data_IF_738604868289
#
_entry.id   IF_738604868289
#
_cell.length_a   1.000
_cell.length_b   1.000
_cell.length_c   1.000
_cell.angle_alpha   90.00
_cell.angle_beta   90.00
_cell.angle_gamma   90.00
#
_symmetry.space_group_name_H-M   'P 1'
#
loop_
_entity.id
_entity.type
_entity.pdbx_description
1 polymer ?
#
# COMPACT_ATOMS: atom_id res chain seq x y z
N UNK A 1 25.17 -42.24 87.38
CA UNK A 1 24.35 -41.59 87.62
C UNK A 1 23.97 -40.00 86.61
N UNK A 2 22.91 -40.84 85.62
CA UNK A 2 22.16 -39.34 84.92
C UNK A 2 22.98 -38.30 84.21
N UNK A 3 23.00 -38.72 82.93
CA UNK A 3 22.50 -37.63 81.75
C UNK A 3 23.44 -36.51 81.28
N UNK A 4 23.50 -36.49 80.15
CA UNK A 4 22.27 -36.05 78.75
C UNK A 4 23.58 -35.82 77.65
N UNK A 5 22.05 -35.91 76.95
CA UNK A 5 22.20 -35.61 75.14
C UNK A 5 23.85 -34.71 74.62
N UNK A 6 23.97 -34.63 73.37
CA UNK A 6 23.54 -34.33 72.21
C UNK A 6 24.14 -35.04 71.40
N UNK A 7 23.45 -35.40 70.11
CA UNK A 7 23.27 -36.09 69.04
C UNK A 7 24.28 -35.01 67.48
N UNK A 8 25.29 -35.20 67.08
CA UNK A 8 24.99 -34.61 66.02
C UNK A 8 24.73 -35.24 64.54
N UNK A 9 24.19 -34.40 63.66
CA UNK A 9 23.51 -35.06 62.39
C UNK A 9 23.16 -33.67 61.69
N UNK A 10 24.12 -33.15 60.86
CA UNK A 10 23.79 -32.07 59.79
C UNK A 10 23.51 -32.88 58.63
N UNK A 11 22.57 -32.58 57.63
CA UNK A 11 22.19 -33.08 56.34
C UNK A 11 22.93 -31.79 55.32
N UNK A 12 22.94 -33.02 54.40
CA UNK A 12 23.12 -32.19 53.05
C UNK A 12 21.70 -31.73 52.00
N UNK A 13 22.29 -30.59 51.47
CA UNK A 13 21.43 -30.40 50.00
C UNK A 13 22.16 -29.75 49.43
N UNK A 14 22.92 -29.72 47.84
CA UNK A 14 23.54 -29.86 46.72
C UNK A 14 22.57 -29.02 46.07
N UNK A 15 22.76 -27.59 46.04
CA UNK A 15 21.96 -26.63 45.09
C UNK A 15 22.08 -26.92 43.86
N UNK A 16 21.33 -27.80 42.86
CA UNK A 16 21.65 -28.14 41.26
C UNK A 16 21.02 -26.58 41.14
N UNK A 17 21.96 -25.66 40.65
CA UNK A 17 20.62 -24.53 39.75
C UNK A 17 20.64 -25.25 38.43
N UNK A 18 19.12 -24.91 37.85
CA UNK A 18 19.01 -25.61 36.50
C UNK A 18 18.59 -24.49 35.91
N UNK A 19 19.40 -24.01 34.84
CA UNK A 19 18.88 -22.60 34.14
C UNK A 19 17.95 -23.26 33.27
N UNK A 20 16.94 -22.43 33.73
CA UNK A 20 15.87 -22.37 32.22
C UNK A 20 16.56 -21.32 31.39
N UNK A 21 16.30 -21.49 30.22
CA UNK A 21 16.35 -20.84 29.07
C UNK A 21 14.99 -19.66 29.11
N UNK A 22 15.47 -18.61 29.03
CA UNK A 22 14.56 -17.37 28.99
C UNK A 22 14.24 -17.53 27.38
N UNK A 23 12.92 -18.16 27.75
CA UNK A 23 11.96 -17.43 26.33
C UNK A 23 12.36 -15.95 25.86
N UNK A 24 13.11 -16.00 25.30
CA UNK A 24 12.42 -14.37 24.34
C UNK A 24 11.38 -14.32 23.96
N UNK A 25 10.50 -13.88 24.85
CA UNK A 25 9.43 -13.15 24.36
C UNK A 25 9.82 -12.26 23.17
N UNK A 26 9.43 -12.78 22.18
CA UNK A 26 9.60 -12.02 20.80
C UNK A 26 8.87 -10.37 21.13
N UNK A 27 9.56 -9.70 21.86
CA UNK A 27 8.63 -8.53 22.11
C UNK A 27 9.13 -7.59 20.40
N UNK A 28 7.77 -8.39 19.63
CA UNK A 28 7.60 -7.58 18.65
C UNK A 28 6.71 -6.60 19.34
N UNK A 29 7.24 -5.45 19.09
CA UNK A 29 6.54 -3.89 19.08
C UNK A 29 5.51 -4.19 17.90
N UNK A 30 4.06 -4.61 18.50
CA UNK A 30 3.37 -3.79 17.37
C UNK A 30 3.45 -2.90 16.95
N UNK A 31 3.67 -3.07 15.53
CA UNK A 31 4.39 -1.87 14.65
C UNK A 31 2.92 -1.29 14.88
N UNK A 32 2.19 0.16 14.94
CA UNK A 32 1.20 0.71 15.08
C UNK A 32 0.92 0.51 13.46
N UNK A 33 -0.13 -0.54 13.25
CA UNK A 33 -1.13 -0.29 11.63
C UNK A 33 -0.74 1.13 10.80
N UNK A 34 -0.44 0.79 9.58
CA UNK A 34 -0.44 2.04 8.97
C UNK A 34 -1.54 2.97 9.07
N UNK A 35 -1.64 4.25 9.30
CA UNK A 35 -2.87 5.00 9.47
C UNK A 35 -3.95 4.63 8.74
N UNK A 36 -3.28 4.31 7.22
CA UNK A 36 -4.74 3.86 6.44
C UNK A 36 -5.96 2.80 6.33
N UNK A 37 -5.36 1.36 7.13
CA UNK A 37 -5.76 0.46 7.43
C UNK A 37 -7.13 0.60 8.93
N UNK A 38 -7.93 0.84 8.43
CA UNK A 38 -8.91 1.40 9.19
C UNK A 38 -10.41 0.12 9.71
N UNK A 39 -9.94 -1.15 8.80
CA UNK A 39 -10.59 -2.28 8.72
C UNK A 39 -11.01 -3.31 9.82
N UNK A 40 -11.23 -4.82 9.62
CA UNK A 40 -10.57 -5.80 10.09
C UNK A 40 -10.38 -6.76 9.32
N UNK A 41 -11.20 -6.53 8.00
CA UNK A 41 -10.61 -7.97 7.18
C UNK A 41 -9.28 -7.89 6.68
N UNK A 42 -9.06 -9.40 6.73
CA UNK A 42 -7.47 -9.82 6.60
C UNK A 42 -7.18 -9.52 5.20
N UNK A 43 -6.07 -8.64 5.40
CA UNK A 43 -5.46 -8.28 3.50
C UNK A 43 -5.11 -9.58 3.35
N UNK A 44 -4.92 -9.20 1.71
CA UNK A 44 -3.88 -10.43 1.05
C UNK A 44 -2.84 -9.97 1.28
N UNK A 45 -1.74 -11.00 0.87
CA UNK A 45 -0.23 -10.20 1.74
C UNK A 45 0.49 -9.71 0.53
N UNK A 46 -0.04 -9.71 -0.55
CA UNK A 46 0.72 -8.53 -1.93
C UNK A 46 -0.20 -7.26 -1.30
N UNK A 47 -1.06 -6.74 -0.49
CA UNK A 47 -1.77 -5.76 -0.13
C UNK A 47 -1.31 -5.25 0.96
N UNK A 48 -1.04 -6.63 2.02
CA UNK A 48 -0.45 -6.26 3.28
C UNK A 48 1.19 -5.80 3.23
N UNK A 49 1.97 -6.27 1.81
CA UNK A 49 3.58 -5.58 1.76
C UNK A 49 3.27 -4.44 1.20
N UNK A 50 2.53 -3.77 -0.17
CA UNK A 50 2.28 -2.57 -0.01
C UNK A 50 2.13 -1.46 1.35
N UNK A 51 0.88 -1.88 1.71
CA UNK A 51 0.77 -1.30 3.36
C UNK A 51 1.91 -0.67 4.04
N UNK A 52 2.57 -1.83 4.12
CA UNK A 52 3.93 -1.74 5.01
C UNK A 52 4.70 -0.91 4.36
N UNK A 53 5.23 -1.04 3.10
CA UNK A 53 6.16 0.12 1.96
C UNK A 53 5.66 1.23 2.38
N UNK A 54 4.10 1.87 2.18
CA UNK A 54 3.58 2.90 1.98
C UNK A 54 4.00 3.65 3.99
N UNK A 55 4.15 2.61 4.30
CA UNK A 55 3.54 3.18 6.17
C UNK A 55 3.92 4.95 6.35
N UNK A 56 5.40 5.06 6.06
CA UNK A 56 6.37 6.22 6.05
C UNK A 56 5.85 7.61 5.34
N UNK A 57 5.47 6.93 4.09
CA UNK A 57 4.84 8.28 3.09
C UNK A 57 3.47 8.79 2.83
N UNK A 58 2.85 7.97 4.14
CA UNK A 58 1.41 7.96 4.05
C UNK A 58 1.18 8.74 5.22
N UNK A 59 0.40 9.97 5.12
CA UNK A 59 -0.35 11.05 6.37
C UNK A 59 -1.67 10.48 6.29
N UNK A 60 -2.52 10.70 7.25
CA UNK A 60 -4.11 10.10 6.77
C UNK A 60 -4.75 11.31 8.27
N UNK A 61 -5.71 12.58 7.75
CA UNK A 61 -6.57 13.35 8.01
C UNK A 61 -7.44 12.37 8.71
N UNK A 62 -7.62 12.11 9.68
CA UNK A 62 -8.76 11.31 10.43
C UNK A 62 -10.27 12.42 10.43
N UNK A 63 -10.14 12.85 10.66
CA UNK A 63 -11.80 14.19 10.57
C UNK A 63 -12.17 14.38 8.92
N UNK A 64 -11.65 13.93 8.09
CA UNK A 64 -12.05 14.31 6.85
C UNK A 64 -12.07 12.25 5.84
N UNK A 65 -13.42 12.35 5.93
CA UNK A 65 -13.21 11.10 5.20
C UNK A 65 -13.18 11.18 3.63
N UNK A 66 -12.86 9.88 3.03
CA UNK A 66 -13.48 10.19 1.41
C UNK A 66 -14.34 9.04 1.35
N UNK A 67 -14.24 7.99 0.30
CA UNK A 67 -14.95 6.71 -0.39
C UNK A 67 -14.89 5.97 0.48
N UNK A 68 -16.17 5.05 0.97
CA UNK A 68 -16.32 4.28 1.87
C UNK A 68 -16.00 4.53 3.15
N UNK A 69 -16.05 5.52 3.84
CA UNK A 69 -15.39 6.47 4.93
C UNK A 69 -14.10 6.43 5.43
N UNK A 70 -13.00 6.07 4.24
CA UNK A 70 -11.83 5.76 4.36
C UNK A 70 -11.11 7.27 4.49
N UNK A 71 -9.84 7.70 5.34
CA UNK A 71 -9.54 8.90 6.04
C UNK A 71 -9.34 8.99 5.08
N UNK A 72 -9.06 10.46 4.72
CA UNK A 72 -8.30 11.56 3.67
C UNK A 72 -6.80 11.37 3.77
N UNK A 73 -6.28 10.22 2.53
CA UNK A 73 -4.94 10.24 2.71
C UNK A 73 -4.42 10.80 2.23
N UNK A 74 -2.90 11.45 2.36
CA UNK A 74 -2.17 12.07 1.63
C UNK A 74 -0.41 11.60 1.64
N UNK A 75 0.22 11.97 0.06
CA UNK A 75 1.41 11.73 0.18
C UNK A 75 2.13 12.89 -0.37
N UNK A 76 3.51 13.52 -0.77
CA UNK A 76 4.55 14.26 -1.16
C UNK A 76 3.62 15.82 -1.39
N UNK A 77 2.16 15.87 -0.01
CA UNK A 77 1.21 17.10 -0.07
C UNK A 77 -0.22 16.77 -1.36
N UNK A 78 -0.26 15.46 -1.46
CA UNK A 78 -1.29 15.24 -2.50
C UNK A 78 -1.92 14.81 -1.62
N UNK A 79 -3.71 14.71 -1.46
CA UNK A 79 -4.55 13.98 -0.89
C UNK A 79 -5.28 13.59 -1.54
N UNK A 80 -5.81 12.28 -1.29
CA UNK A 80 -7.08 11.66 -2.08
C UNK A 80 -8.20 12.53 -2.56
N UNK A 81 -9.07 13.17 -1.74
CA UNK A 81 -9.73 13.87 -2.08
C UNK A 81 -9.30 15.12 -2.78
N UNK A 82 -8.08 15.68 -3.10
CA UNK A 82 -7.99 16.26 -4.68
C UNK A 82 -7.74 15.99 -5.84
N UNK A 83 -8.14 14.33 -5.63
CA UNK A 83 -7.78 13.61 -6.71
C UNK A 83 -9.08 12.92 -6.51
N UNK A 84 -10.18 12.77 -6.18
CA UNK A 84 -10.94 11.51 -6.07
C UNK A 84 -12.07 11.52 -7.16
N UNK A 85 -11.93 10.46 -7.85
CA UNK A 85 -12.98 10.15 -8.90
C UNK A 85 -14.11 10.36 -8.44
N UNK A 86 -14.63 9.77 -7.08
CA UNK A 86 -16.20 9.32 -7.06
C UNK A 86 -17.04 10.53 -6.96
N UNK A 87 -16.10 12.28 -6.80
CA UNK A 87 -16.60 13.34 -6.85
C UNK A 87 -16.86 14.22 -8.10
N UNK A 88 -16.35 13.46 -9.38
CA UNK A 88 -15.88 13.99 -10.47
C UNK A 88 -17.48 13.94 -11.48
N UNK A 89 -18.50 12.55 -10.86
CA UNK A 89 -18.84 12.72 -12.04
C UNK A 89 -19.00 11.63 -13.20
N UNK A 90 -18.32 11.18 -13.30
CA UNK A 90 -17.30 10.15 -14.42
C UNK A 90 -16.76 8.82 -14.05
N UNK A 91 -17.00 8.33 -14.94
CA UNK A 91 -16.54 6.76 -14.88
C UNK A 91 -14.92 6.97 -14.53
N UNK A 92 -14.19 5.67 -14.06
CA UNK A 92 -13.35 5.59 -13.36
C UNK A 92 -12.25 5.79 -14.34
N UNK A 93 -12.25 5.39 -15.39
CA UNK A 93 -11.32 5.56 -16.36
C UNK A 93 -11.12 6.69 -17.12
N UNK A 94 -12.77 7.27 -17.45
CA UNK A 94 -12.48 8.75 -18.09
C UNK A 94 -11.74 9.85 -16.54
N UNK A 95 -11.97 9.85 -15.78
CA UNK A 95 -11.98 10.63 -14.77
C UNK A 95 -9.94 10.35 -14.57
N UNK A 96 -10.05 8.98 -14.66
CA UNK A 96 -8.16 8.49 -14.81
C UNK A 96 -7.21 9.62 -15.83
N UNK A 97 -7.81 9.40 -17.13
CA UNK A 97 -7.31 9.68 -18.36
C UNK A 97 -7.59 11.96 -18.48
N UNK A 98 -8.42 11.83 -17.80
CA UNK A 98 -8.23 13.60 -18.21
C UNK A 98 -7.86 13.91 -16.96
N UNK A 99 -7.55 13.36 -15.79
CA UNK A 99 -7.05 13.76 -14.37
C UNK A 99 -5.04 13.48 -14.37
N UNK A 100 -5.15 12.66 -15.04
CA UNK A 100 -3.17 12.22 -15.06
C UNK A 100 -2.90 12.32 -16.42
N UNK A 101 -3.30 12.90 -16.82
CA UNK A 101 -2.96 12.85 -18.36
C UNK A 101 -1.32 13.79 -18.27
N UNK A 102 -0.59 13.21 -19.08
CA UNK A 102 0.73 13.20 -19.36
C UNK A 102 0.81 14.19 -20.50
N UNK A 103 2.04 15.17 -20.50
CA UNK A 103 2.63 16.47 -21.02
C UNK A 103 3.50 16.00 -22.86
N UNK A 104 3.65 16.38 -23.49
CA UNK A 104 4.93 16.21 -24.52
C UNK A 104 6.00 17.34 -24.00
N UNK A 105 7.32 16.80 -23.91
CA UNK A 105 8.25 15.46 -24.21
C UNK A 105 7.84 15.17 -22.99
N UNK A 106 7.66 13.73 -23.13
CA UNK A 106 7.01 12.52 -22.00
C UNK A 106 7.81 12.76 -21.06
N UNK A 107 9.25 12.76 -21.32
CA UNK A 107 10.43 12.31 -20.26
C UNK A 107 10.80 14.03 -19.45
N UNK A 108 9.88 14.80 -19.38
CA UNK A 108 9.65 16.02 -18.79
C UNK A 108 8.85 15.58 -17.74
N UNK A 109 7.82 15.04 -17.60
CA UNK A 109 6.65 14.64 -16.49
C UNK A 109 7.47 14.69 -15.22
N UNK A 110 6.50 15.02 -14.33
CA UNK A 110 6.72 14.79 -12.97
C UNK A 110 6.48 13.01 -12.49
N UNK A 111 8.26 12.63 -12.45
CA UNK A 111 7.54 11.07 -11.80
C UNK A 111 7.50 11.26 -10.61
N UNK A 112 7.72 12.16 -9.51
CA UNK A 112 7.32 12.12 -8.02
C UNK A 112 6.29 12.25 -7.72
N UNK A 113 5.84 13.37 -8.82
CA UNK A 113 4.18 13.48 -8.72
C UNK A 113 3.32 12.23 -8.83
N UNK A 114 3.68 11.86 -9.91
CA UNK A 114 3.07 10.16 -10.50
C UNK A 114 3.11 9.47 -9.22
N UNK A 115 4.05 9.58 -8.95
CA UNK A 115 4.14 8.52 -7.59
C UNK A 115 3.72 8.57 -6.63
N UNK A 116 3.52 9.69 -5.77
CA UNK A 116 2.46 10.01 -5.17
C UNK A 116 1.26 10.33 -5.31
N UNK A 117 0.55 10.17 -6.50
CA UNK A 117 -0.83 10.18 -6.74
C UNK A 117 -0.72 8.15 -6.18
N UNK A 118 -0.52 7.58 -7.00
CA UNK A 118 0.00 6.25 -7.01
C UNK A 118 0.17 5.73 -5.64
N UNK A 119 0.64 6.15 -4.59
CA UNK A 119 0.49 5.95 -3.38
C UNK A 119 -0.54 6.32 -2.66
N UNK A 120 -1.07 7.27 -2.49
CA UNK A 120 -2.82 7.49 -2.25
C UNK A 120 -3.96 7.02 -2.56
N UNK A 121 -3.97 6.27 -4.15
CA UNK A 121 -4.30 5.46 -4.33
C UNK A 121 -3.94 4.08 -3.95
N UNK A 122 -3.25 3.53 -3.85
CA UNK A 122 -2.94 2.24 -3.51
C UNK A 122 -2.69 2.09 -1.71
N UNK A 123 -3.15 3.24 -0.60
CA UNK A 123 -3.17 3.21 0.49
C UNK A 123 -4.86 3.42 0.64
N UNK A 124 -5.58 4.02 -0.74
CA UNK A 124 -7.21 3.73 -0.54
C UNK A 124 -7.52 2.54 -0.48
N UNK A 125 -6.85 1.79 -1.83
CA UNK A 125 -7.01 0.38 -2.25
C UNK A 125 -7.07 -0.14 -0.55
N UNK A 126 -5.98 -0.10 0.16
CA UNK A 126 -5.83 -1.03 0.96
C UNK A 126 -6.67 -1.09 2.30
N UNK A 127 -6.86 0.59 2.60
CA UNK A 127 -8.37 0.52 3.73
C UNK A 127 -9.88 0.07 2.69
N UNK A 128 -9.66 0.36 1.83
CA UNK A 128 -11.19 -0.45 1.00
C UNK A 128 -10.78 -1.83 1.67
N UNK A 129 -10.04 -2.55 1.21
CA UNK A 129 -9.83 -3.98 1.46
C UNK A 129 -9.84 -4.04 2.50
N UNK A 130 -9.69 -3.72 3.34
CA UNK A 130 -9.60 -3.66 5.20
C UNK A 130 -10.82 -3.86 5.78
N UNK A 131 -11.98 -3.18 4.98
CA UNK A 131 -13.13 -2.81 5.41
C UNK A 131 -13.93 -3.82 4.49
N UNK A 132 -14.00 -4.72 3.58
CA UNK A 132 -14.87 -4.99 2.90
C UNK A 132 -15.26 -4.08 1.40
N UNK A 133 -14.79 -3.39 1.16
CA UNK A 133 -14.96 -2.25 0.40
C UNK A 133 -15.12 -1.99 -0.84
N UNK A 134 -15.77 -1.57 -1.92
CA UNK A 134 -15.72 -1.72 -3.63
C UNK A 134 -14.24 -1.43 -4.11
N UNK A 135 -14.20 -1.79 -4.88
CA UNK A 135 -12.25 -1.46 -5.53
C UNK A 135 -12.31 -0.86 -6.65
N UNK A 136 -13.46 -0.23 -6.97
CA UNK A 136 -13.55 0.92 -8.08
C UNK A 136 -12.11 1.83 -8.36
N UNK A 137 -11.50 1.98 -7.26
CA UNK A 137 -9.91 2.41 -6.81
C UNK A 137 -9.05 2.16 -7.85
N UNK A 138 -9.14 0.82 -8.51
CA UNK A 138 -8.20 -0.27 -9.04
C UNK A 138 -7.78 0.55 -10.42
N UNK A 139 -9.01 0.75 -11.08
CA UNK A 139 -8.77 1.47 -12.48
C UNK A 139 -7.94 2.79 -12.38
N UNK A 140 -8.32 3.58 -12.16
CA UNK A 140 -7.18 4.88 -11.98
C UNK A 140 -5.74 4.55 -11.26
N UNK A 141 -5.48 3.57 -10.03
CA UNK A 141 -4.36 3.20 -9.89
C UNK A 141 -3.39 2.72 -10.93
N UNK A 142 -3.93 1.40 -11.67
CA UNK A 142 -3.39 1.35 -12.53
C UNK A 142 -2.66 1.93 -14.04
N UNK A 143 -4.21 2.86 -13.76
CA UNK A 143 -4.04 3.81 -14.74
C UNK A 143 -2.65 5.05 -14.48
N UNK A 144 -2.37 5.45 -12.87
CA UNK A 144 -1.12 6.47 -12.48
C UNK A 144 -0.13 4.88 -13.32
N UNK A 145 0.02 4.28 -12.45
CA UNK A 145 1.07 3.22 -12.93
C UNK A 145 1.30 3.10 -14.56
N UNK A 146 0.35 2.41 -15.07
CA UNK A 146 0.94 3.12 -16.42
C UNK A 146 1.44 4.07 -17.06
N UNK A 147 1.20 5.32 -16.24
CA UNK A 147 1.70 6.46 -16.47
C UNK A 147 3.22 6.59 -16.40
N UNK A 148 3.32 6.12 -14.63
CA UNK A 148 4.87 5.87 -14.32
C UNK A 148 5.57 5.00 -15.09
N UNK A 149 5.32 4.01 -15.96
CA UNK A 149 6.14 3.18 -16.88
C UNK A 149 6.31 3.58 -17.71
N UNK A 150 5.43 4.11 -18.55
CA UNK A 150 5.70 5.17 -19.97
C UNK A 150 6.32 6.21 -19.24
N UNK A 151 6.59 7.59 -18.87
CA UNK A 151 7.48 8.16 -18.15
C UNK A 151 8.54 7.42 -17.55
N UNK A 152 8.67 6.83 -17.31
CA UNK A 152 10.34 6.17 -16.63
C UNK A 152 11.12 5.50 -18.02
N UNK A 153 10.48 4.53 -19.08
CA UNK A 153 10.74 4.34 -20.49
C UNK A 153 11.06 5.46 -20.78
N UNK A 154 10.50 6.94 -20.96
CA UNK A 154 10.75 8.04 -21.81
C UNK A 154 11.88 8.60 -21.14
N UNK A 155 12.26 8.80 -19.60
CA UNK A 155 13.47 8.99 -19.15
C UNK A 155 15.13 8.49 -19.11
N UNK A 156 14.69 7.03 -19.97
CA UNK A 156 15.76 6.15 -20.08
C UNK A 156 15.75 5.15 -19.22
N UNK A 157 14.81 4.74 -18.17
CA UNK A 157 14.14 4.01 -16.97
C UNK A 157 13.68 3.01 -17.06
N UNK A 158 13.17 2.46 -18.39
CA UNK A 158 12.63 1.08 -18.06
C UNK A 158 12.31 -0.32 -17.37
N UNK A 159 10.87 0.09 -16.77
CA UNK A 159 10.61 -0.82 -15.47
C UNK A 159 11.49 -2.55 -15.75
N UNK A 160 11.87 -3.12 -15.00
CA UNK A 160 12.91 -4.16 -15.52
C UNK A 160 11.73 -5.25 -14.66
N UNK A 161 11.24 -5.25 -13.85
CA UNK A 161 10.10 -5.95 -13.41
C UNK A 161 8.59 -6.09 -14.44
N UNK A 162 8.48 -7.39 -14.93
CA UNK A 162 7.73 -7.77 -15.60
C UNK A 162 5.95 -6.95 -15.14
N UNK A 163 5.74 -7.27 -13.87
CA UNK A 163 4.65 -6.69 -13.26
C UNK A 163 4.24 -4.97 -13.83
N UNK A 164 5.62 -4.85 -14.24
CA UNK A 164 5.46 -2.69 -14.18
C UNK A 164 5.96 -2.23 -15.50
N UNK A 165 5.68 -3.25 -16.31
CA UNK A 165 5.97 -2.94 -17.84
C UNK A 165 4.47 -2.23 -18.30
N UNK A 166 4.99 -1.38 -19.46
CA UNK A 166 3.69 -0.66 -19.90
C UNK A 166 2.81 -1.77 -20.45
N UNK A 167 2.90 -2.62 -20.84
CA UNK A 167 2.28 -3.29 -21.49
C UNK A 167 1.25 -4.12 -20.55
N UNK A 168 2.00 -5.05 -19.54
CA UNK A 168 1.14 -5.21 -18.34
C UNK A 168 0.73 -4.14 -17.35
N UNK A 169 0.59 -3.52 -17.32
CA UNK A 169 -0.14 -1.66 -16.70
C UNK A 169 -1.10 -1.96 -17.36
N UNK A 170 -1.14 -1.60 -19.16
CA UNK A 170 -2.45 -1.60 -19.88
C UNK A 170 -3.14 -2.44 -19.72
N UNK A 171 -3.01 -3.84 -19.70
CA UNK A 171 -3.62 -5.17 -19.43
C UNK A 171 -4.67 -4.56 -18.11
N UNK A 172 -3.89 -4.54 -16.95
CA UNK A 172 -4.74 -4.10 -15.71
C UNK A 172 -5.39 -3.24 -15.89
N UNK A 173 -5.08 -1.72 -16.37
CA UNK A 173 -5.72 -0.65 -16.81
C UNK A 173 -7.40 -1.45 -17.00
N UNK A 174 -7.48 -1.88 -18.80
CA UNK A 174 -8.26 -2.33 -19.22
C UNK A 174 -9.26 -3.27 -18.61
N UNK A 175 -8.42 -4.36 -17.63
CA UNK A 175 -8.94 -5.27 -16.81
C UNK A 175 -10.30 -4.91 -15.81
N UNK A 176 -9.65 -4.23 -15.55
CA UNK A 176 -10.32 -3.08 -14.31
C UNK A 176 -11.14 -2.02 -14.69
N UNK A 177 -10.81 -1.88 -15.56
CA UNK A 177 -11.82 -0.48 -16.29
C UNK A 177 -13.26 -1.78 -17.33
N UNK A 178 -13.28 -2.50 -17.49
CA UNK A 178 -13.76 -3.66 -18.56
C UNK A 178 -15.16 -3.19 -18.97
N UNK A 179 -15.73 -2.25 -18.28
CA UNK A 179 -16.99 -1.87 -18.54
C UNK A 179 -17.05 -0.42 -19.02
N UNK A 180 -15.96 0.21 -19.05
CA UNK A 180 -15.96 1.41 -19.58
C UNK A 180 -15.85 1.77 -20.93
N UNK A 181 -16.21 2.33 -21.32
CA UNK A 181 -16.65 3.05 -22.59
C UNK A 181 -15.55 2.69 -23.49
N UNK A 182 -15.74 2.10 -25.47
CA UNK A 182 -14.60 1.34 -25.74
C UNK A 182 -13.88 2.90 -26.18
N UNK A 183 -14.27 4.16 -26.40
CA UNK A 183 -13.56 5.36 -26.96
C UNK A 183 -12.29 5.37 -25.39
N UNK A 184 -12.59 5.37 -24.77
CA UNK A 184 -11.58 5.35 -23.65
C UNK A 184 -10.41 4.48 -23.62
N UNK A 185 -10.99 3.12 -23.54
CA UNK A 185 -9.75 2.07 -23.75
C UNK A 185 -9.38 1.95 -24.96
N UNK A 186 -9.65 2.73 -26.18
CA UNK A 186 -8.79 3.15 -27.35
C UNK A 186 -7.70 3.91 -27.03
N UNK A 187 -8.11 4.94 -26.36
CA UNK A 187 -7.43 6.28 -25.52
C UNK A 187 -6.37 5.44 -25.21
N UNK A 188 -6.08 4.75 -23.98
CA UNK A 188 -5.49 3.68 -23.08
C UNK A 188 -4.38 3.15 -23.68
N UNK A 189 -4.99 2.64 -25.14
CA UNK A 189 -3.99 1.42 -25.98
C UNK A 189 -3.49 2.57 -27.05
N UNK A 190 -3.84 3.89 -26.88
CA UNK A 190 -3.13 4.59 -28.12
C UNK A 190 -1.45 5.40 -27.55
N UNK A 191 -2.19 5.70 -25.92
CA UNK A 191 -0.78 6.37 -24.93
C UNK A 191 0.13 5.12 -24.74
N UNK A 192 -0.31 4.19 -24.62
CA UNK A 192 1.30 2.85 -24.53
C UNK A 192 2.34 2.66 -25.70
N UNK A 193 1.53 3.35 -27.12
CA UNK A 193 2.51 3.34 -28.41
C UNK A 193 3.31 4.80 -28.18
N UNK A 194 2.99 5.49 -27.50
CA UNK A 194 3.65 6.87 -27.00
C UNK A 194 4.61 6.99 -26.19
N UNK A 195 6.06 6.68 -26.30
CA UNK A 195 7.06 6.90 -25.35
C UNK A 195 8.00 7.41 -25.21
N UNK A 196 7.98 8.34 -26.20
CA UNK A 196 9.00 9.26 -26.09
C UNK A 196 8.16 10.80 -26.90
#
# INVERSE_FOLDING_TARGET
MHSALLVATFLSVLDIALANPIRMEEFQLRQAQPCFIVGKVALPQETQDAANFLASDITCNAKKTTISGVPDVSSGGISFSSIDFATSGQSPLEFALEKFATTSPLAENDLAKFQNEANVYTATEVALRSIGGNLAVKAPKFFINFQIARIQTAQGNPPTDPSQTVEHLLGKVTKNASKADQKFLDQITNLSKVLS
#
